data_IF_826061502224
#
_entry.id   IF_826061502224
#
_cell.length_a   1.000
_cell.length_b   1.000
_cell.length_c   1.000
_cell.angle_alpha   90.00
_cell.angle_beta   90.00
_cell.angle_gamma   90.00
#
_symmetry.space_group_name_H-M   'P 1'
#
loop_
_entity.id
_entity.type
_entity.pdbx_description
1 polymer ?
#
# COMPACT_ATOMS: atom_id res chain seq x y z
N UNK A 1 9.07 0.11 12.96
CA UNK A 1 8.72 0.88 11.92
C UNK A 1 7.70 1.12 10.90
N UNK A 2 7.42 2.25 10.53
CA UNK A 2 5.92 2.40 10.04
C UNK A 2 6.61 2.78 8.67
N UNK A 3 5.42 2.29 7.56
CA UNK A 3 6.11 3.01 5.90
C UNK A 3 4.75 4.13 5.61
N UNK A 4 5.32 5.08 5.17
CA UNK A 4 4.58 5.90 4.35
C UNK A 4 3.62 5.61 3.37
N UNK A 5 2.54 5.76 3.48
CA UNK A 5 1.25 5.19 2.18
C UNK A 5 0.88 6.43 1.22
N UNK A 6 1.65 7.55 1.81
CA UNK A 6 1.91 8.41 0.19
C UNK A 6 2.18 7.89 -0.87
N UNK A 7 1.86 7.97 -2.24
CA UNK A 7 2.82 7.42 -3.20
C UNK A 7 3.32 8.35 -3.44
N UNK A 8 3.90 9.66 -3.61
CA UNK A 8 4.86 10.26 -3.94
C UNK A 8 5.91 10.35 -3.04
N UNK A 9 5.73 9.86 -2.11
CA UNK A 9 6.65 9.68 -0.57
C UNK A 9 8.45 9.25 -1.50
N UNK A 10 9.06 9.77 -1.34
CA UNK A 10 10.72 9.20 -1.65
C UNK A 10 11.22 8.08 -0.30
N UNK A 11 10.99 9.04 1.03
CA UNK A 11 11.45 8.14 1.58
C UNK A 11 10.39 7.76 2.93
N UNK A 12 9.98 6.62 2.85
CA UNK A 12 8.60 6.56 3.26
C UNK A 12 8.98 5.73 4.87
N UNK A 13 9.89 5.39 5.32
CA UNK A 13 10.07 4.60 6.55
C UNK A 13 10.47 5.79 7.31
N UNK A 14 9.40 5.26 8.31
CA UNK A 14 9.50 6.20 10.05
C UNK A 14 9.47 5.06 11.31
N UNK A 15 10.00 6.42 12.18
CA UNK A 15 9.42 5.58 13.39
C UNK A 15 8.29 5.22 13.98
N UNK A 16 7.83 4.68 14.84
CA UNK A 16 6.55 3.80 15.32
C UNK A 16 5.57 4.38 15.96
N UNK A 17 6.08 6.02 16.67
CA UNK A 17 5.30 6.57 17.48
C UNK A 17 5.56 7.63 16.54
N UNK A 18 5.55 8.21 15.06
CA UNK A 18 5.43 8.94 14.58
C UNK A 18 3.93 9.29 13.95
N UNK A 19 3.44 10.61 13.88
CA UNK A 19 1.97 10.77 13.81
C UNK A 19 1.73 11.33 11.89
N UNK A 20 3.06 11.99 11.92
CA UNK A 20 3.22 12.74 10.06
C UNK A 20 4.26 12.01 9.75
N UNK A 21 4.94 12.32 8.36
CA UNK A 21 5.83 11.18 7.70
C UNK A 21 7.12 12.47 7.87
N UNK A 22 8.11 12.10 8.55
CA UNK A 22 9.55 12.89 8.33
C UNK A 22 9.71 13.32 6.43
N UNK A 23 9.31 12.66 5.79
CA UNK A 23 9.82 13.11 4.30
C UNK A 23 9.03 13.90 3.73
N UNK A 24 7.64 13.81 4.19
CA UNK A 24 6.36 14.11 2.80
C UNK A 24 5.42 14.98 3.73
N UNK A 25 5.46 15.02 4.86
CA UNK A 25 4.43 15.86 6.29
C UNK A 25 3.78 14.98 6.18
N UNK A 26 3.14 14.00 4.72
CA UNK A 26 1.54 13.17 5.35
C UNK A 26 1.32 12.52 6.65
N UNK A 27 0.20 12.47 7.17
CA UNK A 27 -0.48 11.29 8.32
C UNK A 27 -0.15 10.22 8.18
N UNK A 28 0.70 10.16 9.26
CA UNK A 28 0.74 8.25 8.78
C UNK A 28 -0.25 7.38 9.62
N UNK A 29 -0.44 6.22 8.49
CA UNK A 29 -1.59 5.44 8.88
C UNK A 29 -1.19 4.21 9.34
N UNK A 30 -1.34 4.44 10.80
CA UNK A 30 -0.51 3.69 11.91
C UNK A 30 -1.15 1.93 11.78
N UNK A 31 -2.53 1.60 11.17
CA UNK A 31 -3.12 0.27 10.90
C UNK A 31 -4.32 0.79 9.80
N UNK A 32 -4.30 0.49 8.59
CA UNK A 32 -5.40 0.46 7.69
C UNK A 32 -6.41 -0.76 7.34
N UNK A 33 -7.45 0.02 7.73
CA UNK A 33 -8.80 -0.40 7.84
C UNK A 33 -8.29 -0.94 9.53
N UNK A 34 -7.53 -0.69 10.41
CA UNK A 34 -7.51 -0.88 11.87
C UNK A 34 -6.81 -2.73 12.07
N UNK A 35 -6.21 -2.89 10.63
CA UNK A 35 -5.64 -4.13 10.93
C UNK A 35 -4.82 -4.10 10.14
N UNK A 36 -3.94 -3.71 9.21
CA UNK A 36 -2.89 -4.00 9.13
C UNK A 36 -1.55 -2.68 8.69
N UNK A 37 -0.89 -3.00 9.79
CA UNK A 37 0.85 -2.00 9.43
C UNK A 37 1.46 -2.23 8.61
N UNK A 38 1.55 -1.24 7.71
CA UNK A 38 2.69 -1.30 6.29
C UNK A 38 3.96 -0.91 7.31
N UNK A 39 5.18 -2.03 6.83
CA UNK A 39 6.29 -1.96 7.71
C UNK A 39 7.31 -1.19 6.76
N UNK A 40 7.19 -1.81 5.41
CA UNK A 40 8.33 -1.19 4.02
C UNK A 40 7.57 -1.38 2.65
N UNK A 41 8.32 0.16 2.01
CA UNK A 41 7.83 -0.51 0.74
C UNK A 41 8.81 -1.56 -0.09
N UNK A 42 8.03 -2.73 -1.41
CA UNK A 42 8.58 -3.27 -1.84
C UNK A 42 8.69 -2.91 -3.34
N UNK A 43 8.13 -2.34 -3.91
CA UNK A 43 8.08 -1.49 -4.81
C UNK A 43 7.34 -0.61 -5.34
N UNK A 44 7.09 -0.49 -6.40
CA UNK A 44 6.45 0.59 -7.37
C UNK A 44 6.64 0.33 -8.84
N UNK A 45 5.01 0.73 -9.66
CA UNK A 45 4.93 -0.54 -10.50
C UNK A 45 3.98 0.62 -11.33
N UNK A 46 3.58 0.32 -12.82
CA UNK A 46 3.22 1.07 -13.48
C UNK A 46 1.34 1.22 -13.11
N UNK A 47 1.06 0.12 -11.83
CA UNK A 47 -0.30 0.14 -11.14
C UNK A 47 -0.03 0.75 -10.05
N UNK A 48 0.70 1.60 -9.52
CA UNK A 48 0.56 1.59 -7.93
C UNK A 48 2.22 1.32 -7.03
N UNK A 49 1.66 0.89 -5.99
CA UNK A 49 2.96 0.73 -5.33
C UNK A 49 2.54 -0.54 -4.11
N UNK A 50 3.42 -1.10 -4.03
CA UNK A 50 3.63 -2.61 -3.06
C UNK A 50 4.17 -2.67 -1.96
N UNK A 51 3.52 -2.61 -0.56
CA UNK A 51 4.47 -2.64 0.58
C UNK A 51 4.40 -3.98 1.07
N UNK A 52 5.07 -4.19 2.30
CA UNK A 52 5.09 -5.33 3.13
C UNK A 52 4.27 -4.77 4.40
N UNK A 53 3.03 -5.58 4.68
CA UNK A 53 2.61 -5.17 5.93
C UNK A 53 2.43 -6.74 7.19
N UNK A 54 2.10 -5.93 8.20
CA UNK A 54 1.47 -6.87 9.30
C UNK A 54 0.48 -7.00 9.49
N UNK A 55 -0.93 -8.27 9.59
CA UNK A 55 -1.87 -8.24 10.09
C UNK A 55 -2.20 -8.52 11.59
N UNK A 56 -2.74 -7.45 11.70
CA UNK A 56 -2.88 -7.78 13.03
C UNK A 56 -3.60 -8.46 13.71
N UNK A 57 -4.57 -8.96 13.04
CA UNK A 57 -5.49 -10.32 13.71
C UNK A 57 -5.23 -11.82 13.24
N UNK A 58 -4.23 -11.66 12.14
CA UNK A 58 -3.41 -13.36 12.21
C UNK A 58 -1.92 -13.11 12.89
N UNK A 59 -1.99 -12.69 14.55
CA UNK A 59 -0.57 -12.91 15.14
C UNK A 59 0.36 -11.88 14.44
N UNK A 60 0.45 -10.98 13.60
CA UNK A 60 1.07 -9.67 13.16
C UNK A 60 1.97 -10.98 11.80
N UNK A 61 0.93 -11.80 11.23
CA UNK A 61 1.74 -12.52 10.17
C UNK A 61 1.73 -11.70 8.90
N UNK A 62 2.72 -11.88 8.36
CA UNK A 62 3.64 -10.83 6.95
C UNK A 62 2.16 -10.89 5.74
N UNK A 63 2.07 -9.67 5.49
CA UNK A 63 1.30 -10.20 4.56
C UNK A 63 1.70 -8.84 3.34
N UNK A 64 0.88 -8.28 2.13
CA UNK A 64 1.04 -7.42 1.32
C UNK A 64 -0.20 -6.46 0.84
N UNK A 65 0.80 -5.22 1.20
CA UNK A 65 -0.62 -3.89 0.48
C UNK A 65 -0.69 -3.39 -0.44
N UNK A 66 -1.44 -4.35 -2.02
CA UNK A 66 -0.90 -3.56 -3.20
C UNK A 66 -1.99 -2.34 -3.03
N UNK A 67 -1.29 -0.84 -3.40
CA UNK A 67 -2.17 0.25 -3.26
C UNK A 67 -1.93 0.64 -5.02
N UNK A 68 -3.31 1.55 -5.39
CA UNK A 68 -3.58 1.49 -6.50
C UNK A 68 -3.62 3.18 -6.42
N UNK A 69 -2.08 3.40 -7.20
CA UNK A 69 -1.74 4.77 -7.43
C UNK A 69 -1.33 4.85 -8.86
N UNK A 70 -2.79 4.66 -9.89
CA UNK A 70 -1.42 4.73 -11.37
C UNK A 70 -1.48 5.96 -12.05
N UNK A 71 -0.20 5.96 -12.36
CA UNK A 71 0.48 6.88 -12.96
C UNK A 71 0.29 7.64 -14.43
N UNK A 72 -1.36 6.79 -15.04
CA UNK A 72 -1.51 7.17 -16.69
C UNK A 72 -2.89 8.14 -16.25
N UNK A 73 -2.94 9.51 -17.35
CA UNK A 73 -3.40 10.73 -17.51
C UNK A 73 -4.51 10.24 -18.06
N UNK A 74 -4.71 9.16 -19.11
CA UNK A 74 -5.97 8.84 -20.09
C UNK A 74 -6.92 8.49 -19.84
N UNK A 75 -8.13 8.70 -20.02
CA UNK A 75 -9.53 7.98 -19.12
C UNK A 75 -9.41 6.30 -19.75
N UNK A 76 -9.13 6.41 -21.05
CA UNK A 76 -9.10 5.03 -21.57
C UNK A 76 -8.11 4.17 -20.50
N UNK A 77 -6.38 4.94 -20.55
CA UNK A 77 -5.55 3.87 -19.97
C UNK A 77 -6.07 3.34 -18.39
N UNK A 78 -6.62 4.47 -17.75
CA UNK A 78 -6.92 4.29 -16.29
C UNK A 78 -8.20 3.59 -16.03
N UNK A 79 -9.35 3.20 -17.03
CA UNK A 79 -10.43 2.64 -16.57
C UNK A 79 -9.50 0.59 -17.22
N UNK A 80 -8.59 0.53 -18.16
CA UNK A 80 -7.49 -0.63 -18.09
C UNK A 80 -6.94 -0.68 -16.93
N UNK A 81 -6.39 -0.04 -16.47
CA UNK A 81 -5.79 -0.09 -15.30
C UNK A 81 -6.42 -0.80 -13.92
N UNK A 82 -8.00 0.06 -14.19
CA UNK A 82 -9.00 -0.46 -12.88
C UNK A 82 -9.06 -1.71 -13.23
N UNK A 83 -9.64 -2.11 -14.10
CA UNK A 83 -10.03 -3.41 -14.37
C UNK A 83 -8.94 -4.39 -14.30
N UNK A 84 -7.62 -4.42 -14.82
CA UNK A 84 -6.35 -5.18 -14.66
C UNK A 84 -6.34 -5.20 -13.08
N UNK A 85 -6.06 -4.48 -12.55
CA UNK A 85 -5.98 -4.38 -10.96
C UNK A 85 -7.33 -5.18 -10.01
N UNK A 86 -8.45 -5.35 -10.37
CA UNK A 86 -9.78 -5.76 -10.17
C UNK A 86 -9.44 -7.03 -10.43
N UNK A 87 -9.24 -7.28 -11.80
CA UNK A 87 -8.79 -9.17 -11.57
C UNK A 87 -7.80 -9.50 -11.45
N UNK A 88 -6.66 -8.66 -10.91
CA UNK A 88 -5.44 -9.30 -10.54
C UNK A 88 -6.24 -9.83 -8.30
N UNK A 89 -6.85 -8.61 -7.89
CA UNK A 89 -8.03 -8.74 -6.44
C UNK A 89 -8.47 -10.05 -6.57
N UNK A 90 -9.02 -10.46 -7.60
CA UNK A 90 -9.60 -11.85 -7.75
C UNK A 90 -8.98 -12.86 -7.40
N UNK A 91 -7.75 -12.64 -8.02
CA UNK A 91 -6.46 -14.01 -8.28
C UNK A 91 -5.71 -13.57 -6.77
N UNK A 92 -5.73 -13.14 -6.32
CA UNK A 92 -4.77 -12.46 -5.21
C UNK A 92 -5.34 -13.22 -3.48
N UNK A 93 -6.71 -12.68 -3.69
CA UNK A 93 -7.42 -12.81 -2.38
C UNK A 93 -7.15 -14.44 -1.76
N UNK A 94 -6.96 -15.25 -2.17
CA UNK A 94 -6.19 -16.60 -1.73
C UNK A 94 -4.57 -16.75 -1.51
N UNK A 95 -4.37 -15.57 -1.42
CA UNK A 95 -2.76 -15.53 -1.19
C UNK A 95 -2.11 -14.45 -0.21
N UNK A 96 -3.36 -13.78 0.34
CA UNK A 96 -2.70 -12.74 1.78
C UNK A 96 -2.51 -11.84 1.87
N UNK A 97 -2.96 -11.62 -0.24
CA UNK A 97 -2.16 -10.02 -0.07
C UNK A 97 -3.78 -9.34 -0.72
N UNK A 98 -3.50 -8.17 0.35
CA UNK A 98 -4.50 -7.00 0.61
C UNK A 98 -4.44 -5.92 -0.69
N UNK A 99 -5.69 -5.98 -1.06
CA UNK A 99 -5.46 -4.58 -2.42
C UNK A 99 -6.43 -2.94 -1.54
N UNK A 100 -5.96 -2.12 -1.87
CA UNK A 100 -6.60 -1.06 -1.19
C UNK A 100 -6.26 0.01 -2.49
#
# INVERSE_FOLDING_TARGET
MLCCLNAHCQKPLNPDEAKKCRSCGAPLVHALRGRYRPVRLLGQGGFGRTYLAQDKDRLNAKCVIKQFAPQVRSSRAMNKAISLFNQEAVRLYGLGIVII
#
